data_IF_695941994954
#
_entry.id   IF_695941994954
#
_cell.length_a   1.000
_cell.length_b   1.000
_cell.length_c   1.000
_cell.angle_alpha   90.00
_cell.angle_beta   90.00
_cell.angle_gamma   90.00
#
_symmetry.space_group_name_H-M   'P 1'
#
loop_
_entity.id
_entity.type
_entity.pdbx_description
1 polymer ?
#
# COMPACT_ATOMS: atom_id res chain seq x y z
N UNK A 1 13.49 9.34 -3.50
CA UNK A 1 14.24 8.90 -4.76
C UNK A 1 13.05 7.89 -5.84
N UNK A 2 13.04 6.63 -5.06
CA UNK A 2 11.65 5.64 -5.42
C UNK A 2 10.74 6.32 -6.18
N UNK A 3 9.90 6.93 -5.49
CA UNK A 3 8.85 7.71 -5.50
C UNK A 3 8.91 8.57 -7.63
N UNK A 4 10.18 8.92 -7.31
CA UNK A 4 10.19 9.57 -8.14
C UNK A 4 10.60 9.53 -9.38
N UNK A 5 11.25 7.82 -9.17
CA UNK A 5 11.59 7.01 -10.64
C UNK A 5 10.08 6.22 -11.01
N UNK A 6 9.10 5.73 -10.16
CA UNK A 6 8.11 5.71 -10.37
C UNK A 6 6.82 6.05 -11.15
N UNK A 7 6.90 7.73 -10.76
CA UNK A 7 6.34 8.56 -11.39
C UNK A 7 6.69 8.90 -12.68
N UNK A 8 8.36 8.87 -13.25
CA UNK A 8 8.57 9.27 -13.99
C UNK A 8 8.35 8.00 -14.86
N UNK A 9 8.37 6.77 -14.52
CA UNK A 9 8.28 5.26 -15.40
C UNK A 9 6.85 5.36 -15.91
N UNK A 10 6.03 6.32 -15.04
CA UNK A 10 4.09 5.85 -15.43
C UNK A 10 4.17 6.65 -16.39
N UNK A 11 4.87 8.04 -16.57
CA UNK A 11 4.81 9.10 -17.74
C UNK A 11 5.37 8.55 -19.06
N UNK A 12 6.41 7.50 -18.56
CA UNK A 12 7.09 7.53 -19.93
C UNK A 12 6.03 6.53 -20.72
N UNK A 13 6.53 6.08 -22.12
CA UNK A 13 5.94 5.23 -23.34
C UNK A 13 5.95 3.40 -22.14
N UNK A 14 6.43 3.28 -21.71
CA UNK A 14 6.64 2.20 -20.64
C UNK A 14 5.38 2.06 -19.86
N UNK A 15 5.18 3.26 -19.06
CA UNK A 15 3.82 3.38 -18.22
C UNK A 15 3.01 3.13 -18.78
N UNK A 16 2.77 4.01 -19.89
CA UNK A 16 1.29 3.80 -21.14
C UNK A 16 0.91 2.48 -21.60
N UNK A 17 2.36 1.87 -22.08
CA UNK A 17 2.00 0.02 -22.34
C UNK A 17 1.48 -0.22 -20.98
N UNK A 18 1.81 -0.35 -20.07
CA UNK A 18 1.46 -1.19 -18.69
C UNK A 18 -0.29 -0.99 -18.43
N UNK A 19 -0.65 0.59 -18.71
CA UNK A 19 -1.99 0.96 -18.57
C UNK A 19 -2.44 0.15 -19.47
N UNK A 20 -2.08 0.30 -20.59
CA UNK A 20 -2.62 -0.75 -21.53
C UNK A 20 -3.27 -2.12 -21.68
N UNK A 21 -2.26 -3.03 -21.14
CA UNK A 21 -2.25 -4.24 -20.88
C UNK A 21 -3.11 -4.39 -19.64
N UNK A 22 -2.83 -3.50 -18.50
CA UNK A 22 -3.96 -3.73 -17.56
C UNK A 22 -5.77 -3.52 -17.98
N UNK A 23 -5.68 -2.68 -19.05
CA UNK A 23 -7.35 -2.19 -19.65
C UNK A 23 -7.62 -4.10 -19.96
N UNK A 24 -6.94 -4.36 -21.09
CA UNK A 24 -7.34 -5.33 -21.97
C UNK A 24 -5.64 -5.85 -22.76
N UNK A 25 -5.57 -7.21 -22.45
CA UNK A 25 -4.01 -7.86 -23.02
C UNK A 25 -4.56 -8.11 -24.16
N UNK A 26 -5.28 -8.28 -24.80
CA UNK A 26 -6.01 -8.92 -26.19
C UNK A 26 -5.68 -7.64 -27.13
N UNK A 27 -6.54 -6.76 -26.43
CA UNK A 27 -6.46 -5.23 -27.30
C UNK A 27 -5.13 -4.57 -27.52
N UNK A 28 -4.17 -4.69 -25.89
CA UNK A 28 -2.63 -4.15 -26.14
C UNK A 28 -1.99 -5.21 -27.03
N UNK A 29 -2.02 -6.26 -27.64
CA UNK A 29 -1.59 -7.53 -28.66
C UNK A 29 -1.97 -6.72 -29.84
N UNK A 30 -3.25 -6.75 -30.11
CA UNK A 30 -3.45 -6.00 -31.50
C UNK A 30 -2.94 -4.56 -31.95
N UNK A 31 -2.44 -3.83 -30.61
CA UNK A 31 -1.76 -2.41 -31.12
C UNK A 31 -0.67 -2.97 -31.16
N UNK A 32 0.09 -3.84 -31.13
CA UNK A 32 1.61 -4.73 -31.24
C UNK A 32 2.23 -4.25 -29.76
N UNK A 33 1.51 -4.00 -29.51
CA UNK A 33 2.37 -4.36 -27.86
C UNK A 33 2.74 -5.54 -27.24
N UNK A 34 3.99 -5.70 -26.89
CA UNK A 34 4.01 -7.49 -26.92
C UNK A 34 4.32 -7.82 -25.28
N UNK A 35 3.40 -8.07 -25.15
CA UNK A 35 2.88 -8.47 -23.78
C UNK A 35 3.94 -9.21 -22.79
N UNK A 36 4.76 -10.09 -23.13
CA UNK A 36 5.75 -11.07 -22.86
C UNK A 36 6.69 -10.13 -22.13
N UNK A 37 7.37 -8.61 -22.97
CA UNK A 37 8.29 -8.07 -22.49
C UNK A 37 8.03 -7.00 -21.80
N UNK A 38 6.81 -5.99 -21.61
CA UNK A 38 6.67 -6.02 -20.73
C UNK A 38 6.09 -6.02 -19.33
N UNK A 39 5.39 -7.47 -19.18
CA UNK A 39 5.16 -8.16 -18.15
C UNK A 39 6.25 -8.77 -17.35
N UNK A 40 7.56 -9.13 -18.11
CA UNK A 40 8.73 -9.18 -17.99
C UNK A 40 9.32 -8.01 -17.28
N UNK A 41 9.02 -7.05 -17.48
CA UNK A 41 9.58 -5.66 -17.27
C UNK A 41 8.66 -5.49 -16.00
N UNK A 42 7.91 -5.35 -15.56
CA UNK A 42 6.82 -5.25 -14.82
C UNK A 42 7.23 -6.47 -13.52
N UNK A 43 7.35 -7.18 -13.80
CA UNK A 43 7.56 -8.06 -12.51
C UNK A 43 9.95 -7.77 -12.29
N UNK A 44 10.24 -7.69 -12.96
CA UNK A 44 11.66 -7.50 -12.77
C UNK A 44 11.94 -5.67 -12.32
N UNK A 45 11.13 -4.83 -12.35
CA UNK A 45 10.81 -3.58 -11.66
C UNK A 45 10.25 -3.67 -10.09
N UNK A 46 9.41 -4.69 -10.24
CA UNK A 46 8.34 -4.55 -8.84
C UNK A 46 9.59 -5.28 -7.82
N UNK A 47 10.23 -6.57 -8.23
CA UNK A 47 11.28 -7.36 -7.96
C UNK A 47 13.18 -6.61 -7.38
N UNK A 48 13.00 -5.69 -8.33
CA UNK A 48 14.18 -4.48 -8.21
C UNK A 48 13.55 -4.10 -6.49
N UNK A 49 12.68 -3.34 -6.68
CA UNK A 49 11.80 -2.81 -5.33
C UNK A 49 11.88 -3.44 -4.14
N UNK A 50 11.40 -4.36 -4.16
CA UNK A 50 11.32 -5.29 -2.98
C UNK A 50 12.48 -5.74 -2.53
N UNK A 51 13.25 -6.20 -3.38
CA UNK A 51 14.91 -6.43 -2.99
C UNK A 51 16.06 -5.34 -2.37
N UNK A 52 15.64 -4.17 -3.12
CA UNK A 52 16.16 -3.01 -2.05
C UNK A 52 15.48 -2.68 -0.62
N UNK A 53 14.25 -2.84 -0.83
CA UNK A 53 13.32 -2.45 0.36
C UNK A 53 13.65 -3.88 1.28
N UNK A 54 14.03 -4.89 1.18
CA UNK A 54 13.94 -6.18 1.86
C UNK A 54 16.24 -6.34 2.40
N UNK A 55 16.43 -5.72 1.81
CA UNK A 55 17.85 -5.90 1.68
C UNK A 55 18.26 -4.69 3.27
N UNK A 56 17.45 -3.30 2.78
CA UNK A 56 17.64 -2.17 3.88
C UNK A 56 16.68 -2.32 5.24
N UNK A 57 15.70 -3.58 5.28
CA UNK A 57 15.43 -3.78 6.71
C UNK A 57 15.79 -4.98 7.21
N UNK A 58 16.72 -6.19 6.82
CA UNK A 58 17.69 -7.04 6.93
C UNK A 58 19.11 -6.12 7.45
N UNK A 59 19.69 -5.11 6.90
CA UNK A 59 20.65 -4.04 7.63
C UNK A 59 20.10 -3.59 8.86
N UNK A 60 18.95 -3.10 8.64
CA UNK A 60 18.49 -2.62 10.20
C UNK A 60 18.03 -3.94 11.12
N UNK A 61 17.44 -4.60 11.08
CA UNK A 61 17.34 -5.79 12.01
C UNK A 61 18.72 -6.55 12.73
N UNK A 62 19.72 -6.16 11.72
CA UNK A 62 21.35 -7.02 12.35
C UNK A 62 21.11 -8.70 12.27
N UNK A 63 19.79 -9.34 12.77
CA UNK A 63 19.42 -10.81 12.88
C UNK A 63 18.65 -11.30 11.89
N UNK A 64 18.65 -12.32 11.13
CA UNK A 64 17.77 -12.72 10.51
C UNK A 64 17.36 -13.65 11.11
N UNK A 65 15.85 -14.16 11.27
CA UNK A 65 15.34 -15.40 12.11
C UNK A 65 14.25 -15.47 11.42
N UNK A 66 13.74 -16.91 10.71
CA UNK A 66 12.13 -17.58 10.05
C UNK A 66 11.39 -16.33 10.45
N UNK A 67 11.48 -16.02 11.82
CA UNK A 67 9.99 -15.46 12.47
C UNK A 67 9.80 -14.00 12.51
N UNK A 68 10.75 -13.59 11.56
CA UNK A 68 10.43 -12.01 11.39
C UNK A 68 9.55 -11.89 9.83
N UNK A 69 9.44 -13.46 9.21
CA UNK A 69 8.80 -13.31 7.84
C UNK A 69 7.86 -14.26 7.95
N UNK A 70 6.71 -14.00 8.58
CA UNK A 70 5.05 -14.93 8.91
C UNK A 70 4.60 -14.50 7.84
N UNK A 71 3.56 -15.37 7.16
CA UNK A 71 2.18 -15.36 6.19
C UNK A 71 1.86 -14.02 6.60
N UNK A 72 1.22 -13.67 7.83
CA UNK A 72 0.22 -12.63 8.39
C UNK A 72 0.95 -10.82 7.20
N UNK A 73 2.23 -11.43 7.40
CA UNK A 73 3.20 -10.01 7.08
C UNK A 73 2.70 -9.72 5.55
N UNK A 74 2.59 -10.39 4.44
CA UNK A 74 2.55 -10.98 3.20
C UNK A 74 0.72 -10.17 3.33
N UNK A 75 -0.68 -10.51 3.85
CA UNK A 75 -1.01 -9.72 4.09
C UNK A 75 -1.71 -8.70 3.86
N UNK A 76 -0.32 -8.10 5.27
CA UNK A 76 -0.40 -6.53 5.56
C UNK A 76 -0.08 -6.18 4.24
N UNK A 77 1.05 -6.45 3.80
CA UNK A 77 1.74 -5.85 2.75
C UNK A 77 0.64 -5.69 1.51
N UNK A 78 -0.03 -6.96 1.62
CA UNK A 78 -1.70 -6.56 0.37
C UNK A 78 -2.23 -5.88 1.55
N UNK A 79 -3.16 -5.50 2.24
CA UNK A 79 -3.64 -4.81 2.71
C UNK A 79 -3.68 -3.05 2.71
N UNK A 80 -1.94 -3.29 2.96
CA UNK A 80 -1.28 -1.19 2.15
C UNK A 80 -1.39 -1.15 0.85
N UNK A 81 -1.29 -2.06 -0.12
CA UNK A 81 -1.38 -1.47 -1.42
C UNK A 81 -3.01 -1.26 -1.59
N UNK A 82 -3.77 -1.97 -0.90
CA UNK A 82 -5.43 -1.95 -1.26
C UNK A 82 -5.68 -1.00 -0.57
N UNK A 83 -5.84 -0.52 0.33
CA UNK A 83 -5.96 0.67 1.35
C UNK A 83 -5.61 1.54 0.98
N UNK A 84 -4.29 1.92 0.22
CA UNK A 84 -3.57 2.74 -0.54
C UNK A 84 -4.25 3.13 -1.62
N UNK A 85 -4.86 2.35 -2.66
CA UNK A 85 -5.16 2.43 -3.63
C UNK A 85 -4.63 1.93 -5.03
N UNK A 86 -5.09 0.85 -5.86
CA UNK A 86 -4.69 0.24 -6.69
C UNK A 86 -3.89 1.18 -7.88
N UNK A 87 -2.63 1.02 -8.17
CA UNK A 87 -2.49 1.78 -9.11
C UNK A 87 -2.25 3.00 -9.11
N UNK A 88 -1.81 3.41 -7.47
CA UNK A 88 -1.60 4.94 -7.48
C UNK A 88 -0.01 5.30 -6.53
N UNK A 89 0.73 5.68 -7.07
CA UNK A 89 2.25 5.97 -6.14
C UNK A 89 1.88 6.49 -5.02
N UNK A 90 1.21 7.31 -5.19
CA UNK A 90 0.90 8.54 -3.81
C UNK A 90 0.39 7.59 -2.86
N UNK A 91 -1.06 6.76 -3.77
CA UNK A 91 -1.81 6.21 -2.83
C UNK A 91 -1.04 5.04 -1.75
N UNK A 92 -0.18 4.06 -2.57
CA UNK A 92 0.80 3.09 -1.84
C UNK A 92 1.41 3.58 -0.63
N UNK A 93 2.03 4.79 -0.59
CA UNK A 93 2.62 5.65 0.33
C UNK A 93 1.80 5.58 1.58
N UNK A 94 0.33 6.42 1.30
CA UNK A 94 -0.82 6.72 2.71
C UNK A 94 -1.25 5.61 3.23
N UNK A 95 -1.33 4.51 2.02
CA UNK A 95 -1.74 3.20 2.49
C UNK A 95 -0.53 2.05 3.51
N UNK A 96 0.44 2.84 3.49
CA UNK A 96 1.47 2.11 4.04
C UNK A 96 1.45 2.93 5.16
N UNK A 97 1.98 4.17 5.20
CA UNK A 97 1.92 5.25 6.61
C UNK A 97 0.73 4.64 7.44
N UNK A 98 -0.70 4.66 6.69
CA UNK A 98 -1.59 4.37 7.56
C UNK A 98 -1.85 3.17 8.29
N UNK A 99 -1.50 2.09 7.21
CA UNK A 99 -1.46 1.15 7.89
C UNK A 99 -0.43 0.29 9.17
N UNK A 100 0.82 1.56 9.03
CA UNK A 100 1.70 1.34 10.09
C UNK A 100 1.28 2.32 11.79
N UNK A 101 0.48 3.59 10.87
CA UNK A 101 0.22 4.03 12.15
C UNK A 101 -0.37 3.86 13.44
N UNK A 102 -2.14 3.40 12.25
CA UNK A 102 -2.93 2.77 13.16
C UNK A 102 -2.87 1.70 13.98
N UNK A 103 -2.06 0.68 13.76
CA UNK A 103 -1.80 -0.13 14.75
C UNK A 103 -0.95 0.30 15.65
N UNK A 104 0.12 0.88 15.80
CA UNK A 104 1.19 2.14 16.53
C UNK A 104 -0.13 2.62 17.76
N UNK A 105 -0.50 3.14 17.27
CA UNK A 105 -1.61 4.30 17.63
C UNK A 105 -2.52 3.35 18.70
N UNK A 106 -2.75 2.33 18.21
CA UNK A 106 -4.15 1.55 18.98
C UNK A 106 -2.86 0.79 20.41
N UNK A 107 -1.43 0.03 20.13
CA UNK A 107 -0.47 0.03 20.91
C UNK A 107 -0.42 1.30 21.98
N UNK A 108 -0.26 1.84 21.46
CA UNK A 108 0.00 3.62 22.27
C UNK A 108 -1.43 3.90 23.59
N UNK A 109 -2.68 3.77 22.65
CA UNK A 109 -3.94 3.66 23.72
C UNK A 109 -4.14 2.47 24.30
N UNK A 110 -4.08 1.26 23.90
CA UNK A 110 -4.51 0.18 24.98
C UNK A 110 -3.23 -0.15 25.72
N UNK A 111 -1.63 0.54 25.89
CA UNK A 111 -0.64 0.68 26.73
C UNK A 111 -1.24 1.59 27.81
N UNK A 112 -1.79 3.11 27.73
CA UNK A 112 -2.27 3.47 28.50
C UNK A 112 -3.14 3.12 29.71
N UNK A 113 -4.13 2.57 29.13
CA UNK A 113 -5.62 1.85 29.44
C UNK A 113 -4.92 0.47 30.23
N UNK A 114 -3.81 -0.32 30.01
CA UNK A 114 -3.46 -0.92 31.07
C UNK A 114 -3.20 -0.76 32.43
N UNK A 115 -2.30 0.23 31.85
CA UNK A 115 -2.49 1.09 33.39
C UNK A 115 -2.98 1.24 34.45
N UNK A 116 -4.20 1.11 33.97
CA UNK A 116 -5.55 1.26 34.75
C UNK A 116 -6.38 -0.11 35.09
N UNK A 117 -6.33 -0.80 34.25
CA UNK A 117 -6.84 -2.22 34.37
C UNK A 117 -5.80 -3.38 34.51
N UNK A 118 -4.71 -3.44 34.94
CA UNK A 118 -4.58 -4.86 35.14
C UNK A 118 -4.98 -5.98 34.34
N UNK A 119 -5.93 -6.66 34.65
CA UNK A 119 -6.06 -7.67 34.33
C UNK A 119 -7.11 -7.95 33.00
N UNK A 120 -7.31 -6.77 32.35
CA UNK A 120 -7.40 -6.70 31.01
C UNK A 120 -6.44 -7.11 30.23
N UNK A 121 -5.60 -6.77 30.71
CA UNK A 121 -4.24 -6.72 29.70
C UNK A 121 -3.92 -8.20 28.75
N UNK A 122 -4.50 -9.16 29.23
CA UNK A 122 -4.02 -10.44 28.21
C UNK A 122 -5.23 -10.69 27.51
N UNK A 123 -6.26 -9.94 28.05
CA UNK A 123 -7.28 -10.08 26.83
C UNK A 123 -7.24 -9.06 25.38
N UNK A 124 -6.66 -8.22 25.85
CA UNK A 124 -6.58 -6.77 24.91
C UNK A 124 -5.45 -7.42 23.65
N UNK A 125 -4.16 -8.57 23.78
CA UNK A 125 -3.56 -8.80 22.97
C UNK A 125 -3.97 -9.48 21.36
N UNK A 126 -5.22 -10.12 21.58
CA UNK A 126 -6.13 -11.02 20.22
C UNK A 126 -7.09 -9.92 19.56
N UNK A 127 -6.98 -9.06 20.15
CA UNK A 127 -8.56 -8.11 20.27
C UNK A 127 -7.50 -7.53 19.36
N UNK A 128 -6.26 -6.70 19.32
CA UNK A 128 -5.35 -5.45 18.17
C UNK A 128 -5.39 -6.48 17.09
N UNK A 129 -5.23 -8.18 16.99
CA UNK A 129 -5.62 -8.49 15.32
C UNK A 129 -6.73 -8.37 14.95
N UNK A 130 -8.17 -8.64 15.43
CA UNK A 130 -9.16 -8.53 15.23
C UNK A 130 -9.82 -7.03 15.35
N UNK A 131 -8.84 -6.20 15.52
CA UNK A 131 -9.32 -4.40 15.65
C UNK A 131 -8.78 -4.28 14.09
N UNK A 132 -7.50 -4.59 14.17
CA UNK A 132 -6.75 -4.51 12.77
C UNK A 132 -7.59 -5.11 11.63
N UNK A 133 -7.93 -6.38 11.51
CA UNK A 133 -8.57 -7.01 10.78
C UNK A 133 -10.07 -6.40 10.18
N UNK A 134 -10.59 -5.78 11.40
CA UNK A 134 -11.91 -5.31 11.38
C UNK A 134 -11.64 -3.72 10.18
N UNK A 135 -10.69 -2.74 10.66
CA UNK A 135 -10.54 -1.98 10.36
C UNK A 135 -10.08 -1.96 8.63
N UNK A 136 -9.14 -2.67 8.30
CA UNK A 136 -8.89 -3.06 7.35
C UNK A 136 -10.07 -3.44 6.02
N UNK A 137 -11.55 -4.42 7.15
CA UNK A 137 -12.70 -4.77 6.37
C UNK A 137 -13.31 -3.05 6.53
N UNK A 138 -13.54 -2.45 7.60
CA UNK A 138 -14.61 -1.13 7.39
C UNK A 138 -13.38 -0.12 5.94
N UNK A 139 -12.41 -0.06 6.25
CA UNK A 139 -11.48 0.67 5.43
C UNK A 139 -11.99 0.46 4.08
N UNK A 140 -12.07 -1.19 3.27
CA UNK A 140 -12.85 -1.26 2.42
C UNK A 140 -13.93 -1.51 1.78
N UNK A 141 -14.96 -1.33 2.81
CA UNK A 141 -15.89 -1.19 2.66
C UNK A 141 -16.56 0.32 2.20
N UNK A 142 -15.53 1.35 3.23
CA UNK A 142 -16.15 3.29 2.65
C UNK A 142 -15.46 3.28 1.49
N UNK A 143 -14.46 2.86 1.36
CA UNK A 143 -13.55 3.45 0.12
C UNK A 143 -12.91 2.29 -0.84
N UNK A 144 -13.68 2.23 -1.43
CA UNK A 144 -13.21 0.60 -2.83
C UNK A 144 -12.22 1.04 -3.78
N UNK A 145 -12.18 2.65 -3.56
CA UNK A 145 -11.08 3.49 -4.65
C UNK A 145 -10.06 3.85 -4.16
N UNK A 146 -9.48 3.58 -2.38
CA UNK A 146 -9.03 3.55 -1.84
C UNK A 146 -8.49 5.47 -1.34
N UNK A 147 -7.08 5.05 -0.41
CA UNK A 147 -6.90 6.75 0.26
C UNK A 147 -6.18 8.08 -1.02
N UNK A 148 -6.04 7.15 -1.92
CA UNK A 148 -5.85 8.03 -3.55
C UNK A 148 -6.75 8.88 -3.66
N UNK A 149 -7.67 8.06 -4.00
CA UNK A 149 -9.09 8.80 -4.38
C UNK A 149 -9.36 10.23 -3.64
N UNK A 150 -9.17 10.07 -2.41
CA UNK A 150 -9.49 10.77 -1.11
C UNK A 150 -8.98 12.24 -1.54
N UNK A 151 -7.38 11.81 -1.81
CA UNK A 151 -6.67 12.86 -1.69
C UNK A 151 -7.03 14.02 -3.30
N UNK A 152 -6.82 13.35 -4.07
CA UNK A 152 -7.27 14.03 -5.52
C UNK A 152 -8.49 14.37 -5.18
N UNK A 153 -9.59 13.71 -4.83
CA UNK A 153 -10.86 14.89 -4.77
C UNK A 153 -10.56 16.36 -3.74
N UNK A 154 -9.89 16.13 -2.73
CA UNK A 154 -9.60 17.48 -1.86
C UNK A 154 -8.58 18.30 -2.82
N UNK A 155 -7.88 17.58 -3.32
CA UNK A 155 -7.29 18.66 -3.87
C UNK A 155 -7.90 19.44 -5.52
N UNK A 156 -8.53 18.39 -6.01
CA UNK A 156 -9.04 18.98 -6.70
C UNK A 156 -10.58 19.97 -6.37
N UNK A 157 -11.14 19.81 -5.44
CA UNK A 157 -12.15 20.89 -4.40
C UNK A 157 -11.15 22.00 -4.35
N UNK A 158 -9.80 22.02 -3.62
CA UNK A 158 -9.10 23.63 -3.35
C UNK A 158 -8.63 23.85 -4.81
N UNK A 159 -8.55 23.31 -5.88
CA UNK A 159 -7.93 23.57 -7.36
C UNK A 159 -8.91 24.63 -7.67
N UNK A 160 -10.28 24.11 -7.64
CA UNK A 160 -11.48 24.75 -8.29
C UNK A 160 -12.24 25.47 -7.45
N UNK A 161 -11.57 26.05 -6.93
CA UNK A 161 -11.90 27.24 -5.70
C UNK A 161 -11.20 28.09 -5.87
N UNK A 162 -11.67 29.62 -6.54
CA UNK A 162 -12.92 30.40 -6.22
C UNK A 162 -13.73 30.75 -7.72
N UNK A 163 -13.65 29.90 -8.90
CA UNK A 163 -14.39 29.81 -10.21
C UNK A 163 -14.65 28.04 -10.39
N UNK A 164 -15.92 27.91 -10.17
CA UNK A 164 -16.83 26.71 -10.56
C UNK A 164 -17.37 27.04 -12.19
N UNK A 165 -16.11 26.38 -13.19
CA UNK A 165 -16.88 26.31 -14.52
C UNK A 165 -16.22 25.07 -15.04
#
# INVERSE_FOLDING_TARGET
LAVLYGRNLVRSKVGRAFVAIRDRDLAAEIMGISLFRYKLTAFAISSFYAGIAGGLWVCFLRIVTPEHFPFHLSIQYLAMVIVGGLGSILGSIFGAVFMTLVPEILNVVTGNLKDIFPAAGKLFIPLKEVVFGSLIVIFLIFEPRGLAEIWRRIKAFFQLWPFSY
#
